data_IF_631930050374
#
_entry.id   IF_631930050374
#
_cell.length_a   1.000
_cell.length_b   1.000
_cell.length_c   1.000
_cell.angle_alpha   90.00
_cell.angle_beta   90.00
_cell.angle_gamma   90.00
#
_symmetry.space_group_name_H-M   'P 1'
#
loop_
_entity.id
_entity.type
_entity.pdbx_description
1 polymer ?
#
# COMPACT_ATOMS: atom_id res chain seq x y z
N UNK A 1 -34.65 -51.53 6.22
CA UNK A 1 -34.68 -50.28 6.84
C UNK A 1 -33.20 -49.75 6.86
N UNK A 2 -32.09 -49.27 6.08
CA UNK A 2 -31.97 -47.88 5.49
C UNK A 2 -32.26 -46.90 6.93
N UNK A 3 -30.79 -46.11 7.28
CA UNK A 3 -30.59 -44.92 7.57
C UNK A 3 -29.66 -44.71 8.47
N UNK A 4 -28.52 -44.48 8.03
CA UNK A 4 -27.75 -43.42 7.89
C UNK A 4 -27.30 -42.86 9.43
N UNK A 5 -25.96 -41.96 10.01
CA UNK A 5 -24.81 -41.33 9.50
C UNK A 5 -23.84 -41.11 10.48
N UNK A 6 -23.09 -41.75 10.31
CA UNK A 6 -21.20 -41.03 9.44
C UNK A 6 -21.39 -39.34 9.47
N UNK A 7 -20.87 -39.04 10.63
CA UNK A 7 -20.01 -37.74 10.11
C UNK A 7 -19.15 -37.45 11.51
N UNK A 8 -18.14 -38.48 12.22
CA UNK A 8 -17.11 -37.53 12.74
C UNK A 8 -16.46 -37.63 12.02
N UNK A 9 -15.38 -36.23 11.73
CA UNK A 9 -14.17 -35.69 10.67
C UNK A 9 -14.79 -35.02 9.74
N UNK A 10 -15.17 -33.39 10.58
CA UNK A 10 -15.06 -32.34 9.82
C UNK A 10 -13.94 -31.85 10.42
N UNK A 11 -12.76 -32.00 10.64
CA UNK A 11 -11.92 -31.35 11.18
C UNK A 11 -11.74 -30.15 10.28
N UNK A 12 -12.67 -29.04 10.50
CA UNK A 12 -13.26 -27.59 9.76
C UNK A 12 -11.36 -27.05 10.28
N UNK A 13 -10.20 -27.45 9.90
CA UNK A 13 -8.88 -26.48 9.90
C UNK A 13 -9.34 -25.38 8.69
N UNK A 14 -10.11 -24.78 9.63
CA UNK A 14 -9.94 -23.68 8.45
C UNK A 14 -8.92 -23.07 8.28
N UNK A 15 -8.00 -23.30 7.10
CA UNK A 15 -6.85 -23.02 6.03
C UNK A 15 -7.63 -21.76 6.40
N UNK A 16 -7.15 -20.39 6.95
CA UNK A 16 -7.29 -19.22 6.58
C UNK A 16 -6.06 -19.69 6.21
N UNK A 17 -5.60 -19.27 4.36
CA UNK A 17 -5.05 -18.96 3.84
C UNK A 17 -4.00 -18.13 3.76
N UNK A 18 -2.95 -18.06 4.99
CA UNK A 18 -2.25 -16.57 5.66
C UNK A 18 -1.74 -15.75 4.21
N UNK A 19 -2.55 -14.80 3.88
CA UNK A 19 -2.51 -14.14 2.72
C UNK A 19 -0.82 -14.17 2.70
N UNK A 20 -0.23 -14.20 1.68
CA UNK A 20 0.98 -13.93 1.30
C UNK A 20 1.72 -12.15 0.83
N UNK A 21 2.76 -11.91 1.71
CA UNK A 21 2.70 -10.58 0.98
C UNK A 21 2.57 -10.17 -0.25
N UNK A 22 2.48 -10.78 -1.54
CA UNK A 22 2.38 -10.71 -2.44
C UNK A 22 0.42 -10.60 -3.44
N UNK A 23 -0.06 -11.31 -2.36
CA UNK A 23 -1.35 -11.54 -2.29
C UNK A 23 -1.70 -9.85 -1.61
N UNK A 24 -1.11 -9.15 -0.44
CA UNK A 24 -1.50 -8.25 0.21
C UNK A 24 -1.47 -6.96 -1.15
N UNK A 25 -0.54 -7.06 -1.72
CA UNK A 25 0.04 -5.74 -2.23
C UNK A 25 -0.59 -6.00 -3.83
N UNK A 26 -0.85 -7.29 -3.97
CA UNK A 26 -2.22 -7.32 -5.41
C UNK A 26 -3.27 -6.98 -4.69
N UNK A 27 -3.61 -7.03 -3.82
CA UNK A 27 -5.60 -6.38 -3.33
C UNK A 27 -5.55 -5.17 -3.46
N UNK A 28 -4.16 -4.42 -2.78
CA UNK A 28 -4.10 -3.09 -2.72
C UNK A 28 -3.60 -2.27 -4.02
N UNK A 29 -2.88 -2.81 -4.80
CA UNK A 29 -2.27 -2.37 -6.29
C UNK A 29 -3.54 -2.30 -7.52
N UNK A 30 -4.86 -3.32 -7.39
CA UNK A 30 -5.73 -3.71 -8.04
C UNK A 30 -7.30 -2.70 -7.97
N UNK A 31 -6.54 -0.96 -8.34
CA UNK A 31 -6.92 -0.19 -8.78
C UNK A 31 -7.47 0.64 -7.46
N UNK A 32 -7.10 1.82 -7.21
CA UNK A 32 -7.50 3.13 -6.08
C UNK A 32 -7.74 2.65 -4.69
N UNK A 33 -6.85 1.79 -4.29
CA UNK A 33 -7.14 1.88 -2.29
C UNK A 33 -7.23 3.04 -2.32
N UNK A 34 -8.15 3.46 -1.70
CA UNK A 34 -8.07 4.88 -0.72
C UNK A 34 -7.28 4.97 0.72
N UNK A 35 -6.99 5.90 0.90
CA UNK A 35 -5.69 6.13 2.06
C UNK A 35 -6.38 4.73 3.37
N UNK A 36 -7.27 5.00 3.56
CA UNK A 36 -7.61 3.56 4.70
C UNK A 36 -7.09 2.66 4.42
N UNK A 37 -7.33 2.37 3.14
CA UNK A 37 -7.10 0.71 2.83
C UNK A 37 -5.23 0.46 2.73
N UNK A 38 -4.96 1.71 2.17
CA UNK A 38 -3.54 1.45 1.96
C UNK A 38 -2.91 1.65 3.23
N UNK A 39 -3.37 2.07 4.52
CA UNK A 39 -3.66 2.21 5.93
C UNK A 39 -3.88 0.95 6.53
N UNK A 40 -4.52 0.29 6.01
CA UNK A 40 -4.97 -0.93 6.57
C UNK A 40 -4.27 -2.09 6.27
N UNK A 41 -3.64 -1.95 4.59
CA UNK A 41 -2.94 -3.01 4.10
C UNK A 41 -1.38 -2.86 4.60
N UNK A 42 -0.67 -1.46 5.23
CA UNK A 42 0.56 -1.38 5.67
C UNK A 42 0.24 -2.22 7.07
N UNK A 43 -0.64 -2.13 8.09
CA UNK A 43 -0.90 -2.83 9.43
C UNK A 43 -0.62 -3.99 8.76
N UNK A 44 -1.11 -5.04 8.47
CA UNK A 44 -1.71 -6.64 7.67
C UNK A 44 -0.11 -7.15 7.28
N UNK A 45 0.61 -5.95 6.53
CA UNK A 45 1.81 -5.80 5.44
C UNK A 45 2.76 -5.99 7.50
N UNK A 46 2.65 -5.66 7.86
CA UNK A 46 3.66 -5.43 9.64
C UNK A 46 3.59 -7.01 10.07
N UNK A 47 2.25 -7.32 10.28
CA UNK A 47 1.86 -8.44 11.22
C UNK A 47 2.35 -9.71 10.27
N UNK A 48 2.86 -9.33 9.03
CA UNK A 48 3.22 -10.72 8.04
C UNK A 48 5.23 -10.09 8.35
N UNK A 49 5.50 -9.14 8.50
CA UNK A 49 7.16 -9.06 8.28
C UNK A 49 7.48 -9.78 9.50
N UNK A 50 7.26 -10.67 10.41
CA UNK A 50 7.78 -11.18 11.28
C UNK A 50 7.77 -12.76 10.90
N UNK A 51 7.19 -13.15 9.82
CA UNK A 51 7.97 -14.47 9.56
C UNK A 51 8.43 -14.46 8.13
N UNK A 52 8.22 -13.29 7.53
CA UNK A 52 9.05 -13.16 5.90
C UNK A 52 10.34 -12.53 5.91
N UNK A 53 11.10 -12.92 4.72
CA UNK A 53 12.23 -12.27 4.44
C UNK A 53 12.41 -10.61 4.70
N UNK A 54 12.97 -10.09 5.40
CA UNK A 54 13.24 -8.73 5.70
C UNK A 54 13.11 -8.08 3.96
N UNK A 55 14.05 -8.36 3.50
CA UNK A 55 14.24 -7.70 2.04
C UNK A 55 12.61 -7.60 1.79
N UNK A 56 11.82 -8.46 1.14
CA UNK A 56 10.37 -8.97 0.84
C UNK A 56 9.30 -8.03 1.36
N UNK A 57 9.40 -7.82 2.93
CA UNK A 57 8.66 -7.05 3.77
C UNK A 57 9.07 -5.36 3.12
N UNK A 58 10.55 -4.86 3.51
CA UNK A 58 10.56 -4.07 3.40
C UNK A 58 10.40 -3.24 1.92
N UNK A 59 10.56 -4.32 0.74
CA UNK A 59 10.02 -3.78 -0.77
C UNK A 59 8.14 -3.57 -0.84
N UNK A 60 7.57 -4.67 0.31
CA UNK A 60 6.17 -4.59 0.48
C UNK A 60 5.68 -3.41 1.24
N UNK A 61 5.98 -3.08 2.21
CA UNK A 61 6.47 -1.23 2.71
C UNK A 61 6.41 -0.32 1.99
N UNK A 62 7.28 -0.41 1.39
CA UNK A 62 7.92 0.72 0.28
C UNK A 62 6.57 1.06 -0.65
N UNK A 63 6.32 -0.12 -1.05
CA UNK A 63 5.23 -0.01 -2.23
C UNK A 63 4.43 0.87 -1.98
N UNK A 64 3.40 0.33 -0.60
CA UNK A 64 2.44 0.51 0.22
C UNK A 64 2.67 1.98 0.38
N UNK A 65 4.01 2.53 1.13
CA UNK A 65 3.53 3.94 1.55
C UNK A 65 4.18 4.51 0.49
N UNK A 66 4.34 4.45 -0.79
CA UNK A 66 4.95 5.19 -2.24
C UNK A 66 3.45 5.27 -2.46
N UNK A 67 2.25 4.28 -2.67
CA UNK A 67 0.95 4.45 -3.39
C UNK A 67 -0.22 5.30 -2.48
N UNK A 68 0.41 5.68 -0.85
CA UNK A 68 -0.13 6.27 0.21
C UNK A 68 0.33 7.68 -0.07
N UNK A 69 1.59 8.08 -0.26
CA UNK A 69 2.11 9.15 -0.64
C UNK A 69 1.42 9.51 -1.61
N UNK A 70 1.26 9.02 -3.12
CA UNK A 70 0.50 9.73 -4.24
C UNK A 70 -0.79 10.49 -4.08
N UNK A 71 -1.13 9.39 -3.05
CA UNK A 71 -2.60 9.99 -2.62
C UNK A 71 -2.61 11.24 -2.10
N UNK A 72 -1.71 11.48 -1.18
CA UNK A 72 -1.54 12.90 -0.76
C UNK A 72 -0.98 14.11 -1.67
N UNK A 73 -0.32 13.24 -2.29
CA UNK A 73 0.15 14.23 -3.54
C UNK A 73 -1.30 14.89 -4.04
N UNK A 74 -2.16 13.93 -4.69
CA UNK A 74 -3.53 13.48 -5.44
C UNK A 74 -4.09 14.89 -4.98
N UNK A 75 -4.33 14.95 -3.20
CA UNK A 75 -5.32 15.91 -2.45
C UNK A 75 -4.59 16.72 -2.31
N UNK A 76 -3.46 17.44 -2.91
CA UNK A 76 -2.78 18.74 -2.67
C UNK A 76 -2.56 19.12 -3.82
N UNK A 77 -2.92 18.64 -4.45
CA UNK A 77 -2.99 19.19 -6.29
C UNK A 77 -4.86 19.88 -6.40
N UNK A 78 -5.14 19.25 -5.83
CA UNK A 78 -6.83 19.77 -5.50
C UNK A 78 -6.81 21.01 -4.43
N UNK A 79 -5.88 20.89 -3.72
CA UNK A 79 -6.35 22.32 -2.28
C UNK A 79 -5.44 23.39 -3.06
N UNK A 80 -4.76 23.42 -4.23
CA UNK A 80 -3.85 24.39 -4.41
C UNK A 80 -4.54 25.75 -4.51
N UNK A 81 -5.45 25.99 -5.40
CA UNK A 81 -6.69 27.08 -5.45
C UNK A 81 -7.73 26.78 -4.53
N UNK A 82 -7.47 26.41 -3.46
CA UNK A 82 -8.57 25.98 -2.44
C UNK A 82 -8.50 26.51 -0.70
N UNK A 83 -7.02 26.27 -0.83
CA UNK A 83 -6.56 26.05 0.81
C UNK A 83 -5.13 25.95 0.54
N UNK A 84 -4.40 26.65 0.34
CA UNK A 84 -2.78 27.06 0.67
C UNK A 84 -2.03 26.30 1.96
N UNK A 85 -2.91 26.30 2.80
CA UNK A 85 -1.95 25.75 4.05
C UNK A 85 -2.41 24.50 4.30
N UNK A 86 -3.59 23.87 4.20
CA UNK A 86 -4.19 23.10 4.17
C UNK A 86 -3.18 21.95 2.71
N UNK A 87 -3.23 22.53 1.27
CA UNK A 87 -1.79 21.96 0.56
C UNK A 87 -0.40 21.84 0.89
N UNK A 88 0.23 23.11 1.99
CA UNK A 88 1.30 22.70 1.96
C UNK A 88 1.46 21.38 2.93
N UNK A 89 0.33 21.38 3.99
CA UNK A 89 0.69 20.07 5.16
C UNK A 89 0.19 19.30 4.50
N UNK A 90 -0.59 19.05 3.47
CA UNK A 90 -1.29 17.36 2.87
C UNK A 90 0.39 17.03 2.01
N UNK A 91 0.64 18.21 1.08
CA UNK A 91 1.83 17.94 0.44
C UNK A 91 3.27 17.67 1.34
N UNK A 92 3.95 18.07 2.46
CA UNK A 92 4.73 17.71 3.10
C UNK A 92 4.05 16.30 3.71
N UNK A 93 3.44 16.18 4.16
CA UNK A 93 2.85 14.65 4.68
C UNK A 93 3.26 13.30 3.29
N UNK A 94 2.83 13.88 2.25
CA UNK A 94 3.10 13.11 1.11
C UNK A 94 4.41 12.49 1.01
N UNK A 95 5.33 14.26 1.10
CA UNK A 95 7.05 14.16 1.22
C UNK A 95 7.86 12.73 2.34
N UNK A 96 6.85 13.02 3.48
CA UNK A 96 7.38 11.98 4.50
C UNK A 96 7.20 10.92 4.60
N UNK A 97 5.96 10.22 3.79
CA UNK A 97 5.47 9.01 3.64
C UNK A 97 6.36 8.82 1.94
N UNK A 98 7.21 9.43 1.10
CA UNK A 98 7.81 9.25 0.17
C UNK A 98 9.40 8.24 0.84
N UNK A 99 9.69 9.30 1.41
CA UNK A 99 11.31 9.72 2.14
C UNK A 99 11.43 8.27 3.08
N UNK A 100 10.23 7.81 3.41
CA UNK A 100 10.08 6.88 4.65
C UNK A 100 10.12 5.13 3.69
N UNK A 101 9.32 5.39 2.49
CA UNK A 101 9.23 4.31 1.60
C UNK A 101 11.54 4.23 0.95
N UNK A 102 11.47 5.27 0.23
CA UNK A 102 13.21 5.30 0.07
C UNK A 102 14.26 4.83 0.76
N UNK A 103 13.82 5.32 2.01
CA UNK A 103 14.55 4.67 2.78
C UNK A 103 14.53 3.15 3.09
N UNK A 104 13.41 2.41 2.96
CA UNK A 104 13.31 0.97 3.11
C UNK A 104 13.40 0.35 2.20
N UNK A 105 13.11 0.62 1.08
CA UNK A 105 13.33 -0.16 -0.56
C UNK A 105 13.00 1.21 -1.56
N UNK A 106 14.85 1.92 -2.07
CA UNK A 106 14.89 2.85 -3.18
C UNK A 106 13.81 3.17 -4.31
N UNK A 107 13.94 3.80 -4.92
CA UNK A 107 12.51 4.34 -6.01
C UNK A 107 13.17 4.04 -6.87
N UNK A 108 14.69 3.84 -7.06
CA UNK A 108 15.50 3.36 -8.91
C UNK A 108 15.69 1.89 -8.57
N UNK A 109 15.24 1.38 -7.83
CA UNK A 109 15.38 -0.32 -7.53
C UNK A 109 13.93 -0.63 -7.76
N UNK A 110 13.06 0.09 -8.20
CA UNK A 110 11.59 -0.29 -8.38
C UNK A 110 11.60 -0.64 -9.94
N UNK A 111 10.55 -1.60 -10.14
CA UNK A 111 10.50 -2.12 -11.85
C UNK A 111 9.85 -0.44 -12.27
N UNK A 112 10.80 -0.01 -14.09
CA UNK A 112 10.17 1.15 -14.37
C UNK A 112 8.75 1.20 -14.54
N UNK A 113 8.01 0.12 -14.97
CA UNK A 113 6.69 -0.08 -15.18
C UNK A 113 5.80 0.39 -13.69
N UNK A 114 6.19 -0.05 -12.69
CA UNK A 114 5.92 0.77 -11.17
C UNK A 114 5.94 1.75 -10.90
N UNK A 115 6.95 2.11 -11.03
CA UNK A 115 8.27 3.74 -10.84
C UNK A 115 6.66 4.91 -11.89
N UNK A 116 6.69 4.22 -12.49
CA UNK A 116 5.17 5.41 -13.58
C UNK A 116 3.90 5.60 -12.74
N UNK A 117 3.88 4.26 -12.30
CA UNK A 117 2.36 4.29 -10.79
C UNK A 117 2.44 5.11 -9.67
N UNK A 118 4.07 5.10 -9.54
CA UNK A 118 4.02 5.48 -7.86
C UNK A 118 4.78 6.99 -7.79
N UNK A 119 4.59 7.93 -9.23
CA UNK A 119 5.22 8.77 -9.31
C UNK A 119 4.41 9.64 -10.08
N UNK A 120 3.27 9.54 -10.27
CA UNK A 120 2.33 10.35 -11.21
C UNK A 120 1.64 11.43 -10.96
N UNK A 121 1.00 11.27 -9.28
CA UNK A 121 0.83 12.59 -8.67
C UNK A 121 1.79 13.48 -8.23
N UNK A 122 2.85 12.78 -7.67
CA UNK A 122 4.14 13.59 -7.14
C UNK A 122 4.51 14.48 -8.65
N UNK A 123 5.15 14.02 -9.36
CA UNK A 123 5.29 14.91 -10.90
C UNK A 123 4.26 15.96 -11.18
N UNK A 124 3.01 15.43 -11.46
CA UNK A 124 2.26 16.53 -11.62
C UNK A 124 2.10 17.77 -10.30
N UNK A 125 2.34 17.25 -9.09
CA UNK A 125 2.08 18.62 -8.03
C UNK A 125 3.28 19.51 -8.30
N UNK A 126 4.23 18.29 -8.32
CA UNK A 126 5.51 19.33 -8.85
C UNK A 126 5.78 20.24 -9.65
N UNK A 127 5.15 20.05 -10.92
CA UNK A 127 5.04 21.20 -12.06
C UNK A 127 4.14 21.69 -11.72
N UNK A 128 3.15 21.30 -10.96
CA UNK A 128 1.55 22.61 -10.90
C UNK A 128 2.14 23.53 -9.37
N UNK A 129 3.14 23.68 -9.02
CA UNK A 129 3.74 24.51 -7.97
C UNK A 129 5.31 25.16 -8.30
N UNK A 130 5.50 24.47 -9.04
CA UNK A 130 6.81 25.27 -10.18
C UNK A 130 6.70 26.69 -10.52
#
# INVERSE_FOLDING_TARGET
MKKLLLIALLFSFSLSQAQTVEEIIKEQVRVRATSKQLKEGLQLLEEKCFVTPVEKCNKGKAFLLYLLSERYYYVAIHLINLDGDLQKETAKKALELYDKANVLYPFENITPQNQRMLSEDKKEYEKATE
#
